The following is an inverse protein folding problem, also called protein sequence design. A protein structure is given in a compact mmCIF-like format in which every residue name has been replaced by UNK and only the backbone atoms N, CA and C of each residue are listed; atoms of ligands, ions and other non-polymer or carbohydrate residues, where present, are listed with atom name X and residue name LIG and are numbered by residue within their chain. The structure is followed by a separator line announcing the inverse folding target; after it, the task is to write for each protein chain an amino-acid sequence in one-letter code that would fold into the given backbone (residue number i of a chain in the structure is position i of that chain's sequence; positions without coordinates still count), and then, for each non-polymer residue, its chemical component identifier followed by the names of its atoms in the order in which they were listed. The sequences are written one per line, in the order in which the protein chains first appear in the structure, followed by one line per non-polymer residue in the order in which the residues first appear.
data_IF_059190291258
#
_entry.id   IF_059190291258
#
_cell.length_a   1.000
_cell.length_b   1.000
_cell.length_c   1.000
_cell.angle_alpha   90.00
_cell.angle_beta   90.00
_cell.angle_gamma   90.00
#
_symmetry.space_group_name_H-M   'P 1'
#
loop_
_entity.id
_entity.type
_entity.pdbx_description
1 polymer ?
#
# COMPACT_ATOMS: atom_id res chain seq x y z
N UNK A 1 -21.18 -13.07 0.67
CA UNK A 1 -20.45 -13.23 2.13
C UNK A 1 -20.27 -14.01 2.82
N UNK A 2 -19.81 -14.83 3.64
CA UNK A 2 -19.87 -15.78 4.45
C UNK A 2 -19.29 -15.37 6.03
N UNK A 3 -19.80 -15.89 7.11
CA UNK A 3 -18.89 -15.78 8.30
C UNK A 3 -17.78 -17.04 8.24
N UNK A 4 -16.77 -16.76 8.81
CA UNK A 4 -15.70 -17.67 8.92
C UNK A 4 -15.18 -17.48 10.30
N UNK A 5 -15.52 -18.38 11.15
CA UNK A 5 -14.66 -18.47 12.63
C UNK A 5 -13.69 -19.59 12.59
N UNK A 6 -12.68 -19.33 13.13
CA UNK A 6 -11.35 -20.30 13.66
C UNK A 6 -10.15 -20.04 14.58
N UNK A 7 -9.43 -21.20 14.39
CA UNK A 7 -7.57 -20.85 15.17
C UNK A 7 -7.19 -20.72 13.86
N UNK A 8 -5.89 -19.87 13.51
CA UNK A 8 -4.93 -19.81 12.39
C UNK A 8 -4.08 -21.09 13.16
N UNK A 9 -3.16 -22.02 12.36
CA UNK A 9 -2.08 -22.87 12.36
C UNK A 9 -0.81 -22.62 11.92
N UNK A 10 -1.14 -21.30 10.77
CA UNK A 10 0.13 -21.05 10.20
C UNK A 10 -0.55 -20.18 9.50
N UNK A 11 0.65 -19.08 9.32
CA UNK A 11 0.51 -17.75 8.54
C UNK A 11 1.45 -17.36 7.23
N UNK A 12 1.46 -17.21 6.46
CA UNK A 12 2.91 -17.04 5.40
C UNK A 12 2.71 -15.89 4.56
N UNK A 13 3.35 -14.95 4.28
CA UNK A 13 3.09 -13.72 2.76
C UNK A 13 3.95 -14.37 2.19
N UNK A 14 3.32 -14.17 0.91
CA UNK A 14 3.72 -14.12 -0.57
C UNK A 14 3.26 -13.27 -1.79
N UNK A 15 3.86 -13.24 -2.82
CA UNK A 15 3.01 -12.36 -4.29
C UNK A 15 2.33 -13.29 -4.51
N UNK A 16 1.06 -12.25 -5.01
CA UNK A 16 -0.07 -12.93 -5.94
C UNK A 16 1.05 -13.22 -7.07
N UNK A 17 0.34 -14.25 -8.14
CA UNK A 17 0.44 -14.54 -9.62
C UNK A 17 0.96 -13.50 -10.40
N UNK A 18 0.61 -12.82 -9.88
CA UNK A 18 0.66 -11.53 -10.98
C UNK A 18 1.43 -10.22 -10.22
N UNK A 19 1.88 -10.92 -9.47
CA UNK A 19 3.46 -9.66 -8.94
C UNK A 19 2.96 -8.39 -8.42
N UNK A 20 2.20 -8.32 -8.44
CA UNK A 20 1.90 -6.90 -7.88
C UNK A 20 0.96 -6.77 -6.32
N UNK A 21 0.40 -7.81 -5.45
CA UNK A 21 0.70 -7.95 -4.28
C UNK A 21 1.12 -8.62 -3.45
N UNK A 22 1.71 -8.20 -2.28
CA UNK A 22 1.68 -9.10 -1.34
C UNK A 22 0.66 -9.30 -0.29
N UNK A 23 0.72 -10.78 -0.57
CA UNK A 23 -0.66 -11.70 0.44
C UNK A 23 -0.46 -12.34 1.56
N UNK A 24 -0.90 -11.98 2.84
CA UNK A 24 -1.03 -13.09 3.92
C UNK A 24 -2.10 -14.34 3.81
N UNK A 25 -1.62 -15.50 3.78
CA UNK A 25 -2.14 -16.80 3.95
C UNK A 25 -2.42 -17.32 4.87
N UNK A 26 -4.00 -17.51 5.63
CA UNK A 26 -3.63 -17.92 7.02
C UNK A 26 -4.16 -19.50 6.72
N UNK A 27 -3.65 -20.87 7.11
CA UNK A 27 -4.70 -22.13 7.33
C UNK A 27 -4.68 -21.90 8.71
N UNK A 28 -6.21 -21.74 8.72
CA UNK A 28 -7.29 -21.97 9.84
C UNK A 28 -8.32 -22.97 9.65
N UNK A 29 -7.89 -23.89 10.62
CA UNK A 29 -9.13 -25.03 11.45
C UNK A 29 -10.31 -24.06 12.23
N UNK A 30 -11.00 -24.49 11.63
CA UNK A 30 -12.54 -23.79 11.48
C UNK A 30 -13.39 -24.73 12.84
N UNK A 31 -14.16 -24.69 13.49
CA UNK A 31 -14.88 -25.24 14.65
C UNK A 31 -15.18 -26.67 14.51
N UNK A 32 -15.57 -26.70 12.95
CA UNK A 32 -16.14 -28.26 12.57
C UNK A 32 -14.98 -29.23 12.43
N UNK A 33 -13.68 -28.06 12.56
CA UNK A 33 -12.25 -29.36 12.29
C UNK A 33 -12.11 -29.53 10.70
N UNK A 34 -12.78 -28.39 9.78
CA UNK A 34 -12.38 -28.71 8.66
C UNK A 34 -10.51 -27.64 8.39
N UNK A 35 -9.98 -27.88 7.60
CA UNK A 35 -8.90 -26.64 7.40
C UNK A 35 -9.19 -25.78 6.21
N UNK A 36 -8.80 -24.81 6.21
CA UNK A 36 -9.74 -24.10 4.88
C UNK A 36 -8.30 -22.57 4.88
N UNK A 37 -8.14 -22.26 4.20
CA UNK A 37 -7.25 -21.25 3.62
C UNK A 37 -8.17 -19.84 3.88
N UNK A 38 -7.50 -18.28 4.35
CA UNK A 38 -8.10 -17.87 4.65
C UNK A 38 -7.06 -16.19 4.64
N UNK A 39 -6.96 -15.45 3.21
CA UNK A 39 -5.82 -14.52 2.64
C UNK A 39 -6.46 -13.18 2.85
N UNK A 40 -5.55 -12.22 2.94
CA UNK A 40 -5.51 -11.06 3.62
C UNK A 40 -4.64 -9.98 2.59
N UNK A 41 -5.05 -9.04 1.93
CA UNK A 41 -3.92 -8.54 1.40
C UNK A 41 -2.86 -7.59 2.93
N UNK A 42 -1.54 -7.63 1.83
CA UNK A 42 -0.20 -6.72 2.93
C UNK A 42 0.41 -8.36 3.96
N UNK A 43 1.65 -7.59 4.44
CA UNK A 43 2.77 -9.10 5.04
C UNK A 43 4.03 -8.23 4.40
N UNK A 44 4.41 -8.81 4.79
CA UNK A 44 6.40 -8.91 4.41
C UNK A 44 6.60 -10.07 3.50
N UNK A 45 7.67 -10.00 2.13
CA UNK A 45 7.99 -10.61 1.51
C UNK A 45 9.83 -10.66 1.19
N UNK A 46 10.65 -10.86 1.57
CA UNK A 46 11.99 -11.11 1.53
C UNK A 46 12.28 -9.22 2.13
N UNK A 47 12.52 -8.23 1.36
CA UNK A 47 13.10 -7.12 1.68
C UNK A 47 11.68 -5.61 1.59
N UNK A 48 10.57 -6.34 1.12
CA UNK A 48 9.41 -5.65 1.22
C UNK A 48 8.07 -6.08 2.20
N UNK A 49 7.70 -4.72 2.44
CA UNK A 49 6.30 -4.90 3.39
C UNK A 49 4.84 -4.10 2.38
N UNK A 50 4.13 -4.47 2.52
CA UNK A 50 2.72 -4.03 1.99
C UNK A 50 1.65 -3.54 3.36
N UNK A 51 1.44 -2.80 3.16
CA UNK A 51 0.27 -2.55 4.41
C UNK A 51 -1.00 -1.25 3.96
N UNK A 52 -2.16 -1.38 4.11
CA UNK A 52 -3.24 -0.83 3.93
C UNK A 52 -3.92 0.25 4.98
N UNK A 53 -4.45 1.19 4.37
CA UNK A 53 -4.69 2.15 5.35
C UNK A 53 -6.38 2.46 5.44
N UNK A 54 -7.62 2.24 6.01
CA UNK A 54 -7.34 1.62 7.53
C UNK A 54 -6.89 -0.09 6.97
N UNK A 55 -6.08 -0.38 8.55
CA UNK A 55 -5.21 -1.57 8.03
C UNK A 55 -6.47 -2.54 8.63
N UNK A 56 -6.96 -4.20 8.63
CA UNK A 56 -7.01 -5.15 9.66
C UNK A 56 -5.74 -5.28 9.85
N UNK A 57 -5.81 -6.30 11.36
CA UNK A 57 -4.96 -6.77 11.54
C UNK A 57 -3.96 -8.02 11.09
N UNK A 58 -3.24 -8.33 10.51
CA UNK A 58 -3.28 -9.64 9.82
C UNK A 58 -2.86 -10.82 11.16
N UNK A 59 -3.49 -11.98 9.96
CA UNK A 59 -3.91 -13.09 10.84
C UNK A 59 -2.47 -13.44 10.88
N UNK A 60 -2.49 -14.17 12.41
CA UNK A 60 -0.97 -14.92 13.17
C UNK A 60 -1.34 -16.34 13.32
N UNK A 61 -0.67 -16.97 13.87
CA UNK A 61 -0.53 -18.42 14.11
C UNK A 61 -0.86 -18.36 15.47
N UNK A 62 -1.46 -19.17 16.10
CA UNK A 62 -2.59 -18.75 17.14
C UNK A 62 -3.35 -18.18 17.62
N UNK A 63 -3.73 -17.23 16.55
CA UNK A 63 -5.50 -15.84 16.72
C UNK A 63 -6.52 -16.81 16.67
N UNK A 64 -7.39 -16.76 17.59
CA UNK A 64 -8.82 -16.96 17.12
C UNK A 64 -9.54 -15.58 17.02
N UNK A 65 -10.61 -15.80 15.50
CA UNK A 65 -10.68 -15.30 15.08
C UNK A 65 -12.92 -15.34 14.20
N UNK A 66 -12.89 -13.74 14.37
CA UNK A 66 -14.44 -14.30 13.32
C UNK A 66 -14.37 -12.70 12.75
N UNK A 67 -14.90 -13.54 11.34
CA UNK A 67 -14.51 -12.55 10.10
C UNK A 67 -15.82 -12.74 9.05
N UNK A 68 -15.66 -11.66 8.31
CA UNK A 68 -16.52 -11.68 6.87
C UNK A 68 -15.74 -12.04 6.13
N UNK A 69 -15.95 -13.24 4.90
CA UNK A 69 -14.91 -13.62 4.00
C UNK A 69 -15.69 -13.53 2.46
N UNK A 70 -14.99 -13.36 1.10
CA UNK A 70 -15.62 -14.26 -0.09
C UNK A 70 -14.94 -15.24 -0.40
N UNK A 71 -15.42 -16.02 -0.70
CA UNK A 71 -14.94 -16.92 -1.53
C UNK A 71 -14.02 -16.75 -2.85
N UNK A 72 -13.07 -17.16 -2.44
CA UNK A 72 -11.91 -17.30 -3.83
C UNK A 72 -11.35 -18.89 -4.80
N UNK A 73 -10.69 -18.51 -5.04
CA UNK A 73 -9.61 -19.66 -6.30
C UNK A 73 -9.00 -20.55 -4.82
N UNK A 74 -8.09 -19.91 -4.20
CA UNK A 74 -7.73 -20.51 -2.95
C UNK A 74 -8.16 -20.83 -1.90
N UNK A 75 -9.47 -20.74 -1.64
CA UNK A 75 -10.36 -20.50 -0.24
C UNK A 75 -11.00 -19.39 -0.22
N UNK A 76 -10.40 -18.44 0.79
CA UNK A 76 -11.48 -17.36 1.32
C UNK A 76 -10.59 -15.93 1.26
N UNK A 77 -10.84 -15.13 0.85
CA UNK A 77 -10.22 -13.72 0.93
C UNK A 77 -11.30 -12.74 2.02
N UNK A 78 -10.65 -12.53 3.51
CA UNK A 78 -10.90 -11.98 4.12
C UNK A 78 -11.19 -10.91 4.33
N UNK A 79 -12.41 -10.15 4.40
CA UNK A 79 -13.37 -8.65 4.43
C UNK A 79 -12.96 -8.10 5.52
N UNK A 80 -13.68 -8.64 6.06
CA UNK A 80 -13.43 -7.49 7.68
C UNK A 80 -12.99 -8.30 8.97
N UNK A 81 -12.72 -8.07 10.01
CA UNK A 81 -12.36 -8.73 11.26
C UNK A 81 -13.49 -8.04 12.00
N UNK A 82 -14.69 -9.32 12.46
CA UNK A 82 -15.10 -8.52 13.42
C UNK A 82 -14.89 -8.91 14.76
N UNK A 83 -14.40 -10.03 15.34
CA UNK A 83 -13.45 -10.42 16.67
C UNK A 83 -12.36 -10.75 16.15
N UNK A 84 -11.08 -10.63 17.06
CA UNK A 84 -10.06 -11.07 16.79
C UNK A 84 -9.28 -11.40 18.44
N UNK A 85 -8.99 -12.74 18.69
CA UNK A 85 -8.50 -12.70 20.04
C UNK A 85 -6.96 -13.30 19.76
N UNK A 86 -5.62 -12.33 20.15
CA UNK A 86 -4.21 -12.78 19.79
C UNK A 86 -3.36 -13.68 20.80
N UNK A 87 -3.21 -14.23 19.92
CA UNK A 87 -2.25 -15.22 20.52
C UNK A 87 -1.45 -14.57 21.98
N UNK A 88 -1.20 -14.77 23.26
CA UNK A 88 0.25 -14.38 23.60
C UNK A 88 1.19 -15.14 23.46
N UNK A 89 2.15 -13.50 22.59
CA UNK A 89 3.60 -13.95 22.54
C UNK A 89 3.90 -13.81 23.67
N UNK A 90 5.05 -14.68 24.25
CA UNK A 90 5.92 -15.09 25.29
C UNK A 90 6.43 -14.09 24.94
N UNK A 91 6.55 -13.14 25.86
CA UNK A 91 7.77 -11.81 26.13
C UNK A 91 7.53 -10.51 25.88
N UNK A 92 6.07 -10.37 25.83
CA UNK A 92 5.77 -8.55 25.83
C UNK A 92 6.14 -7.87 27.02
N UNK A 93 7.13 -7.24 27.25
CA UNK A 93 6.74 -6.62 28.13
C UNK A 93 5.79 -5.67 28.60
N UNK A 94 5.44 -5.50 29.43
CA UNK A 94 4.12 -4.49 29.97
C UNK A 94 4.69 -2.94 29.39
N UNK A 95 4.17 -2.44 29.05
CA UNK A 95 4.45 -1.08 28.44
C UNK A 95 4.81 0.38 29.79
N UNK A 96 6.12 0.82 29.75
CA UNK A 96 6.30 1.81 31.03
C UNK A 96 5.40 3.15 30.94
N UNK A 97 4.48 3.39 32.16
CA UNK A 97 3.79 4.84 31.94
C UNK A 97 4.83 6.00 31.97
N UNK A 98 4.60 6.62 30.72
CA UNK A 98 4.86 7.79 30.63
C UNK A 98 5.20 8.59 31.23
N UNK A 99 5.46 10.27 31.65
CA UNK A 99 5.11 11.22 32.51
C UNK A 99 4.04 11.81 32.21
N UNK A 100 3.00 11.86 32.72
CA UNK A 100 1.57 13.13 33.02
C UNK A 100 1.94 14.25 32.83
N UNK A 101 2.32 14.80 32.30
CA UNK A 101 2.51 16.04 32.29
C UNK A 101 2.75 16.94 30.71
N UNK A 102 2.00 17.27 30.00
CA UNK A 102 2.35 18.09 28.82
C UNK A 102 1.41 19.05 28.38
N UNK A 103 1.43 20.38 27.58
CA UNK A 103 0.77 21.47 27.51
C UNK A 103 -0.10 20.69 26.08
N UNK A 104 -0.92 21.50 25.61
CA UNK A 104 -1.43 20.62 24.63
C UNK A 104 -0.73 20.24 23.16
N UNK A 105 -0.45 19.02 23.45
CA UNK A 105 0.17 18.56 22.19
C UNK A 105 -0.09 18.37 20.92
N UNK A 106 0.79 18.71 19.95
CA UNK A 106 1.15 18.67 18.32
C UNK A 106 1.12 17.08 17.87
N UNK A 107 0.03 16.34 18.11
CA UNK A 107 0.30 14.73 18.54
C UNK A 107 0.16 14.29 16.93
N UNK A 108 0.77 14.82 15.64
CA UNK A 108 0.80 13.73 14.88
C UNK A 108 1.48 12.54 14.72
N UNK A 109 0.97 11.10 14.34
CA UNK A 109 1.52 9.75 14.03
C UNK A 109 2.13 9.87 13.36
N UNK A 110 2.94 8.55 13.06
CA UNK A 110 4.05 8.74 11.79
C UNK A 110 3.39 6.67 11.44
N UNK A 111 3.30 6.88 10.23
CA UNK A 111 3.33 5.65 10.36
C UNK A 111 4.98 4.62 10.32
N UNK A 112 4.77 3.36 10.91
CA UNK A 112 6.25 2.76 11.24
C UNK A 112 6.34 1.63 10.89
N UNK A 113 7.00 1.10 10.62
CA UNK A 113 7.58 -0.98 10.63
C UNK A 113 7.13 -1.59 11.77
N UNK A 114 7.50 -2.48 11.83
CA UNK A 114 7.45 -3.09 13.06
C UNK A 114 8.63 -2.91 13.98
N UNK A 115 9.61 -2.17 13.98
CA UNK A 115 10.59 -2.20 14.68
C UNK A 115 10.82 -0.64 15.10
N UNK A 116 9.37 -0.21 14.90
CA UNK A 116 9.05 1.61 14.60
C UNK A 116 10.03 2.25 14.34
N UNK A 117 10.11 1.83 13.01
CA UNK A 117 10.90 2.96 12.10
C UNK A 117 9.74 3.91 10.94
N UNK A 118 10.15 4.90 11.19
CA UNK A 118 9.05 5.75 10.23
C UNK A 118 9.16 5.64 8.06
N UNK A 119 7.62 5.41 8.13
CA UNK A 119 7.80 5.27 6.27
C UNK A 119 8.12 7.06 5.91
N UNK A 120 8.75 6.98 5.15
CA UNK A 120 8.97 8.27 4.12
C UNK A 120 9.13 7.99 2.82
N UNK A 121 9.19 8.96 2.02
CA UNK A 121 9.57 9.30 0.72
C UNK A 121 10.93 9.60 0.48
N UNK A 122 11.77 8.89 -0.29
CA UNK A 122 13.13 9.37 -0.66
C UNK A 122 13.26 10.29 -1.51
N UNK A 123 12.02 10.90 -2.16
CA UNK A 123 12.40 11.76 -3.57
C UNK A 123 11.89 13.25 -3.07
N UNK A 124 11.93 14.32 -3.68
CA UNK A 124 11.58 15.79 -3.24
C UNK A 124 10.19 15.97 -3.61
N UNK A 125 9.53 14.34 -4.13
CA UNK A 125 8.40 14.70 -4.70
C UNK A 125 7.83 13.52 -4.84
N UNK A 126 6.40 13.57 -4.55
CA UNK A 126 5.43 12.38 -5.00
C UNK A 126 4.25 12.09 -6.28
N UNK A 127 4.90 11.54 -7.47
CA UNK A 127 4.12 11.42 -8.52
C UNK A 127 2.52 10.56 -8.49
N UNK A 128 1.71 11.47 -8.65
CA UNK A 128 0.18 10.71 -8.42
C UNK A 128 -0.49 11.20 -9.91
N UNK A 129 -0.85 9.51 -9.69
CA UNK A 129 -1.77 9.30 -11.39
C UNK A 129 -3.31 9.04 -11.06
N UNK A 130 -4.18 9.61 -11.94
CA UNK A 130 -5.68 9.77 -11.33
C UNK A 130 -5.91 8.87 -12.07
N UNK A 131 -7.10 7.43 -11.97
CA UNK A 131 -7.75 6.82 -12.66
C UNK A 131 -8.54 7.39 -13.84
N UNK A 132 -8.23 6.67 -15.09
CA UNK A 132 -8.75 7.66 -15.96
C UNK A 132 -10.54 8.11 -15.95
N UNK A 133 -10.95 6.93 -16.04
CA UNK A 133 -12.84 6.47 -15.66
C UNK A 133 -13.20 7.92 -14.71
N UNK A 134 -12.54 8.36 -13.45
CA UNK A 134 -12.97 9.57 -12.38
C UNK A 134 -13.95 8.33 -11.94
N UNK A 135 -15.29 9.16 -11.36
CA UNK A 135 -16.43 8.58 -11.33
C UNK A 135 -17.69 9.19 -11.57
N UNK A 136 -17.96 8.33 -11.62
CA UNK A 136 -19.86 8.56 -12.29
C UNK A 136 -20.74 9.41 -11.03
N UNK A 137 -20.37 9.59 -9.82
CA UNK A 137 -21.03 10.49 -8.80
C UNK A 137 -20.98 11.57 -8.75
N UNK A 138 -20.00 12.32 -10.14
CA UNK A 138 -19.95 13.82 -9.41
C UNK A 138 -19.87 13.97 -11.43
N UNK A 139 -20.63 15.23 -11.74
CA UNK A 139 -20.56 15.55 -13.17
C UNK A 139 -20.24 16.22 -13.33
N UNK A 140 -19.59 15.76 -15.05
CA UNK A 140 -18.28 16.90 -15.70
C UNK A 140 -17.29 17.30 -14.90
N UNK A 141 -16.31 15.90 -14.35
CA UNK A 141 -15.13 15.95 -14.27
C UNK A 141 -14.52 16.67 -12.95
N UNK A 142 -15.44 17.36 -12.39
CA UNK A 142 -15.43 18.17 -10.83
C UNK A 142 -14.41 17.42 -10.09
N UNK A 143 -14.40 16.10 -10.02
CA UNK A 143 -13.51 15.12 -9.49
C UNK A 143 -12.27 15.76 -8.95
N UNK A 144 -11.32 15.90 -10.45
CA UNK A 144 -10.47 15.73 -10.64
C UNK A 144 -9.98 17.48 -10.18
N UNK A 145 -10.27 18.41 -10.44
CA UNK A 145 -10.38 19.60 -9.64
C UNK A 145 -10.48 19.91 -8.12
N UNK A 146 -11.42 18.97 -7.51
CA UNK A 146 -11.01 19.02 -5.82
C UNK A 146 -10.20 17.69 -5.63
N UNK A 147 -9.64 16.96 -5.90
CA UNK A 147 -8.20 16.17 -6.06
C UNK A 147 -7.27 17.25 -6.61
N UNK A 148 -7.28 18.09 -7.22
CA UNK A 148 -5.88 19.05 -7.64
C UNK A 148 -5.98 20.11 -6.10
N UNK A 149 -7.38 20.60 -5.45
CA UNK A 149 -7.08 21.83 -4.94
C UNK A 149 -6.69 20.83 -3.69
N UNK A 150 -7.09 19.34 -3.31
CA UNK A 150 -6.50 19.28 -2.04
C UNK A 150 -5.21 18.74 -1.93
N UNK A 151 -4.22 18.38 -2.81
CA UNK A 151 -2.97 18.22 -3.03
C UNK A 151 -2.32 20.25 -3.18
N UNK A 152 -2.97 21.02 -3.76
CA UNK A 152 -2.27 22.04 -3.60
C UNK A 152 -2.59 22.36 -2.25
N UNK A 153 -3.50 22.27 -1.55
CA UNK A 153 -3.92 22.70 -0.02
C UNK A 153 -2.76 21.83 1.24
N UNK A 154 -2.54 20.96 0.93
CA UNK A 154 -1.51 20.39 1.38
C UNK A 154 0.17 21.08 0.78
N UNK A 155 0.52 20.88 -0.21
CA UNK A 155 1.54 22.12 -1.04
C UNK A 155 1.62 23.56 -0.17
N UNK A 156 0.25 24.28 -0.11
CA UNK A 156 0.77 25.60 0.05
C UNK A 156 0.94 26.12 1.40
N UNK A 157 0.12 25.09 2.50
CA UNK A 157 0.04 24.64 3.82
C UNK A 157 1.35 24.70 4.44
N UNK A 158 2.21 23.73 3.99
CA UNK A 158 3.56 23.25 4.38
C UNK A 158 4.83 23.95 2.79
N UNK A 159 4.52 25.00 2.54
CA UNK A 159 5.45 25.29 1.42
C UNK A 159 6.34 25.92 2.53
N UNK A 160 6.49 26.72 3.46
CA UNK A 160 7.16 27.82 4.29
C UNK A 160 8.16 26.68 5.37
N UNK A 161 7.98 25.39 5.21
CA UNK A 161 8.46 24.19 6.11
C UNK A 161 9.43 23.19 5.17
N UNK A 162 8.88 22.67 4.39
CA UNK A 162 8.66 21.50 3.91
C UNK A 162 9.29 21.79 2.20
N UNK A 163 10.04 20.81 1.48
CA UNK A 163 10.19 21.18 0.29
C UNK A 163 9.05 19.73 -0.49
N UNK A 164 8.53 19.02 0.38
CA UNK A 164 8.01 18.27 -0.19
C UNK A 164 6.70 18.31 -1.38
N UNK A 165 6.60 17.77 -2.14
CA UNK A 165 5.56 18.51 -3.80
C UNK A 165 5.29 17.28 -4.21
N UNK A 166 4.13 17.90 -4.82
CA UNK A 166 3.40 16.67 -5.75
C UNK A 166 3.04 16.60 -7.31
N UNK A 167 3.60 15.56 -7.82
CA UNK A 167 3.25 15.92 -9.43
C UNK A 167 2.23 15.15 -10.15
N UNK A 168 1.53 15.53 -10.88
CA UNK A 168 0.53 15.19 -11.09
C UNK A 168 0.89 14.40 -12.59
N UNK A 169 1.31 13.34 -13.03
CA UNK A 169 1.61 12.41 -14.37
C UNK A 169 0.01 12.51 -14.74
N UNK A 170 0.11 11.97 -16.12
CA UNK A 170 -1.04 11.71 -17.11
C UNK A 170 -1.44 10.58 -16.58
N UNK A 171 -3.20 10.90 -16.81
CA UNK A 171 -4.79 9.38 -16.15
C UNK A 171 -4.05 8.49 -16.77
N UNK A 172 -4.44 7.77 -16.12
CA UNK A 172 -4.13 6.00 -16.62
C UNK A 172 -5.57 5.00 -16.45
N UNK A 173 -5.71 4.40 -17.26
CA UNK A 173 -6.89 3.03 -17.25
C UNK A 173 -5.88 2.04 -16.71
N UNK A 174 -5.66 2.01 -15.53
CA UNK A 174 -4.93 0.76 -15.12
C UNK A 174 -5.32 -0.15 -13.24
N UNK A 175 -5.41 -0.85 -12.65
CA UNK A 175 -5.32 -1.11 -11.79
C UNK A 175 -4.33 -1.01 -10.60
N UNK A 176 -4.77 -0.90 -9.32
CA UNK A 176 -3.62 -0.62 -7.81
C UNK A 176 -2.77 -1.78 -8.16
N UNK A 177 -1.64 -1.79 -7.78
CA UNK A 177 -0.40 -2.47 -7.02
C UNK A 177 0.99 -2.04 -7.18
N UNK A 178 1.94 -3.12 -7.21
CA UNK A 178 2.98 -2.45 -7.08
C UNK A 178 3.94 -2.59 -8.10
N UNK A 179 3.51 -1.09 -8.87
CA UNK A 179 4.11 -0.96 -10.56
C UNK A 179 4.75 0.03 -10.60
N UNK A 180 5.06 1.27 -9.63
CA UNK A 180 5.55 2.69 -9.47
C UNK A 180 4.68 3.44 -10.18
N UNK A 181 3.49 3.11 -10.25
CA UNK A 181 1.94 4.20 -10.49
C UNK A 181 1.28 4.34 -9.24
N UNK A 182 1.81 5.37 -8.65
CA UNK A 182 0.63 5.79 -7.27
C UNK A 182 -0.24 6.40 -8.14
N UNK A 183 -1.54 5.48 -7.63
CA UNK A 183 -2.71 5.09 -8.91
C UNK A 183 -3.63 5.79 -7.61
N UNK A 184 -4.73 6.87 -7.78
CA UNK A 184 -5.78 7.13 -7.40
C UNK A 184 -7.14 6.69 -8.19
N UNK A 185 -7.59 5.40 -7.74
CA UNK A 185 -8.83 4.52 -7.91
C UNK A 185 -10.21 4.86 -7.90
N UNK A 186 -11.27 5.07 -8.42
CA UNK A 186 -12.87 5.58 -7.94
C UNK A 186 -13.14 3.82 -7.65
N UNK A 187 -13.89 3.85 -7.03
CA UNK A 187 -14.54 2.35 -6.67
C UNK A 187 -16.57 2.56 -7.06
N UNK A 188 -16.93 2.98 -7.99
CA UNK A 188 -18.46 2.97 -7.84
C UNK A 188 -19.45 1.65 -7.58
N UNK A 189 -18.90 0.71 -8.84
CA UNK A 189 -19.76 -0.22 -8.63
C UNK A 189 -19.61 -1.16 -7.08
N UNK A 190 -18.70 -1.76 -6.89
CA UNK A 190 -18.10 -2.92 -5.87
C UNK A 190 -16.54 -2.39 -5.31
N UNK A 191 -17.02 -2.14 -3.80
CA UNK A 191 -15.60 -2.23 -2.97
C UNK A 191 -14.84 -3.03 -2.96
N UNK A 192 -13.90 -3.89 -4.07
CA UNK A 192 -13.54 -4.60 -4.08
C UNK A 192 -12.57 -4.22 -5.48
N UNK A 193 -11.24 -5.14 -5.41
CA UNK A 193 -10.52 -5.22 -6.65
C UNK A 193 -10.01 -6.61 -6.90
N UNK A 194 -9.44 -6.71 -8.29
CA UNK A 194 -8.99 -7.92 -8.56
C UNK A 194 -7.47 -8.25 -7.15
N UNK A 195 -7.60 -9.90 -7.49
CA UNK A 195 -6.90 -9.77 -6.58
C UNK A 195 -5.50 -10.75 -7.14
N UNK A 196 -5.35 -10.44 -8.21
CA UNK A 196 -4.07 -11.26 -8.77
C UNK A 196 -4.15 -13.04 -8.97
N UNK A 197 -5.21 -13.55 -8.58
CA UNK A 197 -5.33 -14.85 -8.93
C UNK A 197 -6.63 -15.46 -9.13
N UNK A 198 -7.40 -14.36 -9.76
CA UNK A 198 -9.05 -14.65 -11.16
C UNK A 198 -9.68 -14.51 -9.94
N UNK A 199 -9.64 -14.25 -8.94
CA UNK A 199 -10.56 -13.83 -8.22
C UNK A 199 -10.53 -11.96 -7.80
N UNK A 200 -11.49 -11.37 -6.46
CA UNK A 200 -11.30 -10.54 -5.90
C UNK A 200 -11.30 -10.80 -4.47
N UNK A 201 -10.90 -9.45 -4.10
CA UNK A 201 -10.55 -8.94 -2.85
C UNK A 201 -11.55 -8.14 -2.34
N UNK A 202 -12.36 -7.96 -1.40
CA UNK A 202 -13.15 -6.85 -0.63
C UNK A 202 -13.14 -6.43 0.31
N UNK A 203 -12.52 -4.74 0.24
CA UNK A 203 -12.65 -4.53 1.42
C UNK A 203 -14.09 -3.97 2.82
N UNK A 204 -13.57 -3.73 3.85
CA UNK A 204 -14.28 -3.04 4.68
C UNK A 204 -15.29 -2.35 4.35
N UNK A 205 -16.74 -2.29 4.38
CA UNK A 205 -17.76 -1.74 3.68
C UNK A 205 -17.81 -0.53 4.47
N UNK A 206 -16.99 -0.13 5.44
CA UNK A 206 -17.22 1.15 6.10
C UNK A 206 -16.15 2.15 6.19
N UNK A 207 -14.82 1.85 5.19
CA UNK A 207 -13.77 2.43 4.86
C UNK A 207 -14.83 3.20 3.27
N UNK A 208 -14.70 4.58 3.55
CA UNK A 208 -14.67 5.53 2.36
C UNK A 208 -13.71 5.81 1.12
N UNK A 209 -12.53 5.76 2.40
CA UNK A 209 -11.45 5.10 1.50
C UNK A 209 -10.28 4.02 1.77
N UNK A 210 -9.10 4.24 0.90
CA UNK A 210 -8.73 3.14 1.75
C UNK A 210 -7.15 3.45 0.59
N UNK A 211 -5.85 3.59 1.51
CA UNK A 211 -4.38 3.61 1.06
C UNK A 211 -3.71 2.37 1.24
N UNK A 212 -2.96 1.89 0.07
CA UNK A 212 -2.33 1.04 0.32
C UNK A 212 -0.17 1.43 -0.11
N UNK A 213 0.26 1.22 0.91
CA UNK A 213 1.22 1.25 1.21
C UNK A 213 2.31 0.13 0.82
N UNK A 214 3.20 -0.15 -0.31
CA UNK A 214 4.21 -0.57 -0.67
C UNK A 214 5.64 -0.14 -0.05
N UNK A 215 6.38 -0.57 0.83
CA UNK A 215 7.68 -0.31 1.04
C UNK A 215 8.88 -1.02 1.90
N UNK A 216 10.02 -0.52 2.20
CA UNK A 216 11.55 -1.65 2.22
C UNK A 216 11.62 -1.56 3.28
N UNK A 217 11.68 -3.12 3.86
CA UNK A 217 11.02 -3.82 5.38
C UNK A 217 12.48 -4.70 5.20
N UNK A 218 13.54 -3.74 5.44
CA UNK A 218 14.98 -4.61 5.86
C UNK A 218 15.44 -3.80 6.96
N UNK A 219 15.50 -4.30 7.85
CA UNK A 219 16.26 -3.46 9.15
C UNK A 219 18.13 -2.94 9.06
N UNK A 220 19.01 -4.14 8.17
CA UNK A 220 20.10 -4.08 7.54
C UNK A 220 20.14 -3.13 6.05
N UNK A 221 19.47 -2.29 6.06
CA UNK A 221 18.91 -1.26 4.18
C UNK A 221 18.82 -0.08 5.00
N UNK A 222 19.66 0.72 4.31
CA UNK A 222 19.75 1.86 4.38
C UNK A 222 18.47 2.92 4.20
N UNK A 223 17.80 2.40 2.98
CA UNK A 223 16.08 2.47 2.73
C UNK A 223 15.44 2.06 3.59
N UNK A 224 15.45 1.34 4.81
CA UNK A 224 15.02 1.03 6.02
C UNK A 224 13.50 2.11 6.17
N UNK A 225 12.27 1.31 5.73
CA UNK A 225 10.56 2.38 5.72
C UNK A 225 10.69 3.76 4.50
N UNK A 226 11.76 3.13 3.60
CA UNK A 226 11.14 3.90 2.10
C UNK A 226 10.12 3.48 1.26
N UNK A 227 9.26 4.28 0.90
CA UNK A 227 7.88 4.36 0.54
C UNK A 227 8.22 4.13 -1.05
N UNK A 228 8.00 2.92 -1.52
CA UNK A 228 8.06 2.42 -3.28
C UNK A 228 6.79 2.83 -3.89
N UNK A 229 5.94 2.53 -3.32
CA UNK A 229 4.84 3.00 -4.02
C UNK A 229 3.42 3.06 -3.16
N UNK A 230 2.62 3.58 -3.53
CA UNK A 230 0.94 4.19 -2.97
C UNK A 230 0.11 4.62 -3.85
N UNK A 231 -0.93 3.24 -3.43
CA UNK A 231 -2.08 3.63 -4.56
C UNK A 231 -3.38 4.05 -3.44
N UNK A 232 -4.29 4.78 -3.90
CA UNK A 232 -5.67 5.34 -2.90
C UNK A 232 -6.39 4.79 -4.04
N UNK A 233 -7.15 3.90 -3.38
CA UNK A 233 -8.75 3.43 -3.43
C UNK A 233 -9.72 4.50 -3.03
N UNK A 234 -10.78 4.91 -3.43
CA UNK A 234 -11.91 6.14 -2.98
C UNK A 234 -13.30 5.12 -3.66
N UNK A 235 -14.40 4.80 -2.30
CA UNK A 235 -15.12 4.19 -1.97
C UNK A 235 -16.51 5.10 -2.45
N UNK A 236 -17.22 4.30 -3.75
CA UNK A 236 -18.36 5.11 -4.28
C UNK A 236 -19.77 3.69 -4.21
N UNK A 237 -18.90 2.65 -3.78
CA UNK A 237 -19.88 1.60 -3.77
C UNK A 237 -20.48 1.67 -2.57
N UNK A 238 -21.97 0.31 -2.79
CA UNK A 238 -23.32 0.31 -1.66
C UNK A 238 -23.33 0.87 -0.92
N UNK A 239 -22.61 1.41 0.28
CA UNK A 239 -23.49 2.66 1.35
C UNK A 239 -22.84 3.53 1.32
N UNK A 240 -21.68 4.44 0.61
CA UNK A 240 -20.99 5.60 0.10
C UNK A 240 -22.00 5.98 -1.18
N UNK A 241 -21.86 7.39 -0.91
CA UNK A 241 -21.97 8.08 -2.62
C UNK A 241 -20.90 9.15 -2.40
N UNK A 242 -20.17 9.08 -3.19
CA UNK A 242 -18.79 9.98 -3.50
C UNK A 242 -19.79 11.47 -3.69
N UNK A 243 -19.37 12.97 -3.31
CA UNK A 243 -20.20 13.81 -3.09
C UNK A 243 -19.08 14.78 -3.34
N UNK A 244 -19.23 15.91 -3.43
CA UNK A 244 -18.41 17.50 -3.60
C UNK A 244 -19.72 18.44 -3.04
N UNK A 245 -19.08 19.29 -1.39
CA UNK A 245 -19.75 20.02 -0.98
C UNK A 245 -21.50 19.65 -0.70
N UNK A 246 -21.77 18.12 -0.64
CA UNK A 246 -22.98 17.82 -0.20
C UNK A 246 -23.86 17.35 -1.50
N UNK A 247 -23.09 17.66 -2.60
CA UNK A 247 -23.62 17.60 -3.68
C UNK A 247 -23.07 16.08 -4.59
N UNK A 248 -24.33 15.05 -4.99
CA UNK A 248 -23.98 13.80 -5.84
C UNK A 248 -24.93 13.08 -6.70
N UNK A 249 -24.54 12.63 -8.06
CA UNK A 249 -25.21 12.01 -8.96
C UNK A 249 -25.97 10.98 -8.60
N UNK A 250 -25.65 10.29 -7.40
CA UNK A 250 -26.33 9.06 -6.95
C UNK A 250 -27.63 9.22 -5.76
N UNK A 251 -28.01 8.98 -5.20
CA UNK A 251 -29.74 8.17 -4.68
C UNK A 251 -28.66 8.85 -3.48
N UNK A 252 -28.96 9.76 -2.82
CA UNK A 252 -28.83 10.64 -1.19
C UNK A 252 -29.19 9.57 -0.06
N UNK A 253 -30.31 8.60 -0.32
CA UNK A 253 -29.82 7.49 0.88
C UNK A 253 -28.87 6.85 1.16
N UNK A 254 -27.67 6.87 0.74
CA UNK A 254 -25.95 6.48 1.02
C UNK A 254 -25.55 7.75 1.80
N UNK A 255 -24.54 7.19 2.80
CA UNK A 255 -23.52 8.43 3.33
C UNK A 255 -22.82 9.04 2.30
N UNK A 256 -22.74 10.07 2.30
CA UNK A 256 -22.41 11.24 1.20
C UNK A 256 -20.83 11.43 1.89
N UNK A 257 -19.36 10.67 1.07
CA UNK A 257 -18.06 10.89 1.60
C UNK A 257 -17.73 12.06 0.72
N UNK A 258 -17.42 12.76 1.66
CA UNK A 258 -16.92 14.13 0.89
C UNK A 258 -15.66 13.77 0.12
N UNK A 259 -15.68 14.18 -1.56
CA UNK A 259 -14.17 13.51 -1.87
C UNK A 259 -13.35 14.27 -1.33
N UNK A 260 -12.87 15.62 -1.32
CA UNK A 260 -11.98 16.57 -0.88
C UNK A 260 -11.69 16.54 0.85
N UNK A 261 -12.81 15.81 1.55
CA UNK A 261 -12.03 14.87 3.57
C UNK A 261 -11.85 13.82 2.92
N UNK A 262 -12.16 13.02 1.94
CA UNK A 262 -11.76 11.81 2.09
C UNK A 262 -10.47 11.45 1.15
N UNK A 263 -10.00 12.31 0.22
CA UNK A 263 -8.87 12.45 -0.31
C UNK A 263 -8.04 12.99 0.45
N UNK A 264 -8.01 14.00 0.52
CA UNK A 264 -7.42 14.65 2.26
C UNK A 264 -6.35 14.01 2.49
N UNK A 265 -7.32 12.86 3.46
CA UNK A 265 -7.08 12.09 4.39
C UNK A 265 -5.86 10.90 3.92
N UNK A 266 -6.49 10.82 2.82
CA UNK A 266 -5.71 9.36 1.83
C UNK A 266 -4.54 9.70 1.86
N UNK A 267 -4.19 11.20 1.59
CA UNK A 267 -2.49 11.55 0.75
C UNK A 267 -1.58 11.79 1.90
N UNK A 268 -2.60 12.01 3.43
CA UNK A 268 -1.71 11.79 4.32
C UNK A 268 -1.06 10.45 4.77
N UNK A 269 -2.10 9.64 4.55
CA UNK A 269 -1.45 8.26 4.31
C UNK A 269 -0.28 7.71 3.49
N UNK A 270 -0.65 8.71 2.25
CA UNK A 270 0.14 8.49 0.97
C UNK A 270 2.04 9.07 1.43
N UNK A 271 1.46 9.92 2.59
CA UNK A 271 2.85 10.86 3.18
C UNK A 271 3.15 9.90 4.31
N UNK A 272 2.71 8.67 4.84
CA UNK A 272 3.70 8.27 5.84
C UNK A 272 3.37 8.33 7.27
N UNK A 273 1.61 9.12 6.67
CA UNK A 273 1.15 9.74 8.82
C UNK A 273 0.24 8.41 8.61
N UNK A 274 -0.06 8.08 9.64
CA UNK A 274 -1.21 7.20 10.23
C UNK A 274 -2.36 7.96 11.08
N UNK A 275 -2.97 6.90 12.02
CA UNK A 275 -4.30 7.98 12.50
C UNK A 275 -3.91 8.64 13.93
N UNK A 276 -4.69 9.65 14.21
CA UNK A 276 -4.43 10.02 15.14
C UNK A 276 -4.63 9.54 16.25
N UNK A 277 -5.39 7.88 16.36
CA UNK A 277 -6.14 7.69 17.48
C UNK A 277 -6.41 5.90 16.81
N UNK A 278 -6.27 5.19 17.74
CA UNK A 278 -6.58 3.80 17.12
C UNK A 278 -7.69 3.37 18.00
N UNK A 279 -8.10 1.99 17.02
CA UNK A 279 -9.08 1.16 17.27
C UNK A 279 -8.65 0.11 18.37
N UNK A 280 -9.32 -0.70 18.83
CA UNK A 280 -9.23 -1.95 20.11
C UNK A 280 -8.77 -3.10 19.31
N UNK A 281 -7.65 -3.52 19.09
CA UNK A 281 -7.14 -4.75 18.12
C UNK A 281 -5.94 -4.54 17.29
N UNK A 282 -5.54 -2.99 17.09
CA UNK A 282 -4.35 -2.16 16.99
C UNK A 282 -3.13 -2.17 17.13
N UNK A 283 -2.13 -2.74 16.82
CA UNK A 283 -0.78 -2.36 17.54
C UNK A 283 -0.71 -0.72 18.09
N UNK A 284 0.05 -1.08 19.40
CA UNK A 284 0.36 -0.16 19.89
C UNK A 284 0.99 0.82 18.89
N UNK A 285 0.95 2.21 19.09
CA UNK A 285 1.62 3.29 18.10
C UNK A 285 2.03 4.25 19.66
N UNK A 286 3.22 5.21 19.09
CA UNK A 286 3.18 6.47 19.35
C UNK A 286 3.04 7.59 18.79
N UNK A 287 3.25 8.75 19.24
CA UNK A 287 3.10 10.13 18.00
C UNK A 287 4.59 10.00 18.18
N UNK A 288 4.62 11.49 17.39
CA UNK A 288 6.30 11.97 17.26
C UNK A 288 6.42 12.37 18.80
N UNK A 289 6.18 12.56 19.28
CA UNK A 289 6.65 12.93 20.98
C UNK A 289 7.23 11.63 21.86
N UNK A 290 6.40 10.26 21.46
CA UNK A 290 6.74 9.27 21.94
C UNK A 290 5.38 8.89 22.62
N UNK A 291 4.56 9.56 23.13
CA UNK A 291 3.70 9.67 23.74
C UNK A 291 2.50 8.54 23.18
N UNK A 292 2.26 7.55 24.11
CA UNK A 292 1.16 6.41 23.05
C UNK A 292 -0.38 7.18 22.87
N UNK A 293 -0.71 6.37 21.36
CA UNK A 293 -2.01 7.27 20.78
C UNK A 293 -2.90 6.39 21.60
N UNK A 294 -4.00 7.39 21.76
CA UNK A 294 -5.41 6.84 23.17
C UNK A 294 -6.01 5.81 21.71
N UNK A 295 -6.81 5.36 22.22
CA UNK A 295 -7.78 4.15 21.76
C UNK A 295 -9.09 5.88 21.63
N UNK A 296 -9.69 5.13 20.03
CA UNK A 296 -10.62 6.09 19.52
C UNK A 296 -11.79 6.39 20.20
N UNK A 297 -11.97 5.20 21.25
CA UNK A 297 -13.48 4.83 21.81
C UNK A 297 -13.31 5.25 23.45
N UNK A 298 -11.99 6.18 23.48
CA UNK A 298 -11.83 6.78 24.69
C UNK A 298 -11.94 8.23 24.22
N UNK A 299 -12.11 8.93 25.46
CA UNK A 299 -11.83 10.58 25.88
C UNK A 299 -10.89 11.12 25.23
N UNK A 300 -11.02 11.94 24.07
CA UNK A 300 -10.07 12.27 23.14
C UNK A 300 -9.97 14.18 23.38
N UNK A 301 -8.94 14.24 23.16
CA UNK A 301 -8.54 15.88 22.94
C UNK A 301 -9.26 16.45 21.61
N UNK A 302 -9.95 17.43 22.16
CA UNK A 302 -10.32 17.84 20.32
C UNK A 302 -9.84 18.02 19.20
N UNK A 303 -8.04 18.50 19.59
CA UNK A 303 -7.20 18.08 18.58
C UNK A 303 -6.66 16.97 17.88
N UNK A 304 -7.15 15.76 18.49
CA UNK A 304 -7.68 14.66 18.01
C UNK A 304 -8.51 14.19 17.25
N UNK A 305 -9.57 14.47 17.56
CA UNK A 305 -10.54 14.65 17.08
C UNK A 305 -11.04 15.95 15.64
N UNK A 306 -10.42 16.24 15.55
CA UNK A 306 -10.50 17.48 14.68
C UNK A 306 -9.06 17.00 13.40
N UNK A 307 -7.79 16.66 14.04
CA UNK A 307 -7.17 16.39 12.85
C UNK A 307 -7.77 15.59 12.10
N UNK A 308 -6.86 16.03 10.59
CA UNK A 308 -7.25 15.29 9.38
C UNK A 308 -7.01 14.07 8.88
N UNK A 309 -6.01 13.58 9.90
CA UNK A 309 -5.55 12.19 10.24
C UNK A 309 -6.39 11.24 11.47
N UNK A 310 -7.61 11.89 11.87
CA UNK A 310 -8.64 10.96 12.63
C UNK A 310 -9.28 9.90 11.52
N UNK A 311 -9.36 8.85 12.38
CA UNK A 311 -9.95 7.67 11.51
C UNK A 311 -11.27 7.60 11.16
N UNK A 312 -12.31 8.22 11.59
CA UNK A 312 -13.87 8.24 11.50
C UNK A 312 -13.88 9.19 11.06
N UNK A 313 -15.06 9.55 9.89
CA UNK A 313 -15.66 10.53 9.46
C UNK A 313 -17.49 10.38 9.41
N UNK A 314 -17.87 11.84 10.04
CA UNK A 314 -19.50 11.50 9.51
C UNK A 314 -19.71 11.70 8.29
N UNK A 315 -20.66 10.79 8.09
CA UNK A 315 -21.47 11.47 6.89
C UNK A 315 -21.97 13.03 6.61
N UNK A 316 -21.21 13.33 5.77
CA UNK A 316 -21.63 14.73 4.72
C UNK A 316 -20.24 15.59 5.56
N UNK A 317 -19.23 14.92 6.42
CA UNK A 317 -18.26 15.87 6.67
C UNK A 317 -17.17 16.48 5.75
N UNK A 318 -17.08 17.32 5.60
CA UNK A 318 -16.02 18.39 5.08
C UNK A 318 -14.71 18.71 5.76
N UNK A 319 -14.54 18.68 7.18
CA UNK A 319 -13.81 19.40 7.28
C UNK A 319 -12.02 18.99 7.55
N UNK A 320 -11.99 17.52 7.01
CA UNK A 320 -10.89 17.42 6.82
C UNK A 320 -10.00 17.53 5.49
N UNK A 321 -11.35 18.49 4.30
CA UNK A 321 -10.55 18.82 3.36
C UNK A 321 -10.09 20.25 3.48
N UNK A 322 -9.49 20.33 4.75
CA UNK A 322 -8.44 21.16 5.19
C UNK A 322 -7.33 20.68 6.23
N UNK A 323 -6.02 21.31 6.32
CA UNK A 323 -5.19 19.98 7.09
C UNK A 323 -5.08 21.03 8.18
N UNK A 324 -5.41 20.02 9.71
CA UNK A 324 -5.27 20.84 11.18
C UNK A 324 -3.41 21.06 11.27
N UNK A 325 -3.15 21.63 12.06
CA UNK A 325 -1.84 22.05 12.14
C UNK A 325 -0.97 20.80 12.74
N UNK A 326 -1.21 19.70 13.19
CA UNK A 326 -0.47 18.74 14.01
C UNK A 326 -0.50 18.10 12.04
N UNK A 327 -1.02 17.73 11.43
CA UNK A 327 -1.02 17.64 9.55
C UNK A 327 0.33 18.63 9.29
N UNK A 328 0.13 19.05 9.44
CA UNK A 328 0.71 20.51 9.20
C UNK A 328 2.51 20.50 9.58
N UNK A 329 2.28 20.02 10.95
CA UNK A 329 3.76 20.16 11.81
C UNK A 329 4.71 18.66 11.28
N UNK A 330 3.53 17.62 10.78
CA UNK A 330 4.15 16.13 10.33
C UNK A 330 5.14 16.36 9.25
N UNK A 331 4.34 17.46 8.18
CA UNK A 331 5.14 17.21 6.88
C UNK A 331 6.43 17.74 6.87
N UNK A 332 6.09 19.14 7.90
CA UNK A 332 7.42 20.44 7.96
C UNK A 332 8.06 19.26 9.05
N UNK A 333 8.36 18.25 9.77
CA UNK A 333 9.26 17.70 10.54
C UNK A 333 9.49 16.17 9.54
N UNK A 334 8.47 15.74 8.57
CA UNK A 334 9.26 14.60 7.71
C UNK A 334 10.06 15.45 6.95
N UNK A 335 10.18 15.88 5.81
CA UNK A 335 10.44 16.85 4.87
C UNK A 335 10.99 18.22 4.81
N UNK A 336 12.01 18.80 6.20
CA UNK A 336 12.53 19.33 6.03
C UNK A 336 13.29 20.44 5.01
N UNK A 337 12.96 21.96 4.34
CA UNK A 337 13.83 22.49 3.76
C UNK A 337 15.12 22.59 3.82
N UNK A 338 15.46 22.29 4.87
CA UNK A 338 16.93 21.85 4.86
C UNK A 338 17.84 21.09 4.71
N UNK A 339 16.56 20.03 3.95
CA UNK A 339 17.18 18.27 3.76
C UNK A 339 16.23 17.75 2.03
N UNK A 340 16.00 18.72 1.50
CA UNK A 340 15.54 18.72 0.34
C UNK A 340 16.79 18.06 -0.41
N UNK A 341 16.59 16.97 -1.00
CA UNK A 341 17.34 16.23 -1.78
C UNK A 341 17.36 16.78 -3.24
N UNK A 342 16.69 17.59 -3.66
CA UNK A 342 17.08 18.13 -5.27
C UNK A 342 16.72 17.38 -6.13
N UNK A 343 15.87 16.56 -5.76
CA UNK A 343 15.40 15.36 -6.34
C UNK A 343 13.80 14.93 -6.79
N UNK A 344 13.31 15.47 -7.22
CA UNK A 344 11.63 14.78 -8.18
C UNK A 344 11.71 13.86 -9.24
N UNK A 345 11.62 12.61 -9.01
CA UNK A 345 11.65 11.89 -9.99
C UNK A 345 10.75 10.73 -9.56
N UNK A 346 10.14 9.92 -10.79
CA UNK A 346 9.11 8.64 -10.39
C UNK A 346 10.02 7.90 -10.01
N UNK A 347 9.58 6.99 -9.28
CA UNK A 347 9.97 5.56 -8.39
C UNK A 347 10.47 4.51 -9.91
N UNK A 348 12.22 4.43 -9.88
CA UNK A 348 11.76 2.70 -11.09
C UNK A 348 12.23 1.97 -9.96
N UNK A 349 11.08 0.37 -10.48
CA UNK A 349 11.45 -0.23 -9.45
C UNK A 349 11.80 -2.03 -10.31
N UNK A 350 12.64 -1.33 -11.39
CA UNK A 350 13.21 -2.08 -11.94
C UNK A 350 14.60 -2.73 -11.27
N UNK A 351 14.79 -2.28 -10.21
CA UNK A 351 16.25 -2.97 -9.38
C UNK A 351 15.24 -3.99 -8.28
N UNK A 352 14.16 -3.53 -7.75
CA UNK A 352 13.15 -3.89 -6.92
C UNK A 352 12.44 -5.25 -7.57
N UNK A 353 12.09 -5.36 -8.45
CA UNK A 353 11.73 -6.37 -9.26
C UNK A 353 12.46 -7.35 -9.19
N UNK A 354 13.49 -7.11 -9.33
CA UNK A 354 14.90 -8.29 -9.72
C UNK A 354 14.78 -9.27 -8.36
N UNK A 355 14.32 -8.88 -7.08
CA UNK A 355 14.66 -9.51 -6.11
C UNK A 355 13.24 -10.92 -5.85
N UNK A 356 12.29 -10.20 -6.96
CA UNK A 356 11.22 -11.51 -6.97
C UNK A 356 10.72 -12.37 -8.64
N UNK A 357 12.57 -12.44 -9.32
CA UNK A 357 12.69 -13.68 -9.82
C UNK A 357 13.54 -15.09 -9.17
N UNK A 358 12.07 -15.70 -9.32
CA UNK A 358 12.47 -17.38 -8.74
C UNK A 358 13.04 -17.84 -10.06
N UNK A 359 14.58 -18.23 -10.57
CA UNK A 359 15.00 -19.01 -11.49
C UNK A 359 14.07 -19.66 -12.44
N UNK A 360 13.78 -20.37 -13.00
CA UNK A 360 12.71 -21.61 -13.55
C UNK A 360 14.21 -22.84 -12.95
N UNK A 361 13.50 -23.73 -12.13
CA UNK A 361 14.19 -24.80 -11.69
C UNK A 361 14.39 -25.60 -12.86
N UNK A 362 15.93 -25.26 -12.81
CA UNK A 362 16.41 -26.88 -14.26
C UNK A 362 15.81 -27.79 -14.17
N UNK A 363 15.03 -27.87 -15.56
CA UNK A 363 14.73 -29.14 -15.67
C UNK A 363 15.77 -30.46 -15.65
N UNK A 364 16.05 -30.94 -14.67
CA UNK A 364 17.27 -32.37 -14.25
C UNK A 364 16.54 -33.19 -15.47
N UNK A 365 16.82 -33.16 -16.75
CA UNK A 365 16.64 -34.15 -17.68
C UNK A 365 17.87 -34.86 -17.74
N UNK A 366 17.69 -35.91 -16.52
CA UNK A 366 17.98 -36.78 -16.54
C UNK A 366 17.48 -38.09 -17.33
N UNK A 367 18.24 -38.51 -18.67
CA UNK A 367 18.38 -39.78 -19.30
C UNK A 367 17.51 -40.20 -21.06
N UNK A 368 18.35 -39.77 -22.30
CA UNK A 368 18.79 -41.12 -22.60
C UNK A 368 20.15 -40.79 -23.56
N UNK A 369 20.50 -41.58 -23.46
CA UNK A 369 22.33 -42.04 -23.56
C UNK A 369 22.11 -42.82 -25.03
N UNK A 370 22.23 -42.68 -25.93
CA UNK A 370 22.97 -43.11 -27.25
C UNK A 370 23.33 -42.82 -28.36
N UNK A 371 25.02 -42.50 -28.28
CA UNK A 371 25.65 -42.68 -29.83
C UNK A 371 25.70 -41.65 -30.76
N UNK A 372 27.24 -40.81 -30.72
CA UNK A 372 28.14 -41.61 -31.50
C UNK A 372 29.01 -41.15 -32.00
N UNK A 373 30.54 -41.67 -31.65
CA UNK A 373 31.90 -41.08 -31.78
C UNK A 373 32.13 -39.72 -33.37
N UNK A 374 33.52 -39.29 -33.51
CA UNK A 374 34.76 -39.44 -33.37
C UNK A 374 35.51 -38.53 -33.37
N UNK A 375 36.82 -38.63 -32.42
CA UNK A 375 38.47 -38.50 -32.79
C UNK A 375 38.63 -36.78 -33.95
N UNK A 376 39.52 -36.46 -32.82
CA UNK A 376 40.56 -35.37 -33.36
C UNK A 376 41.68 -35.86 -33.80
N UNK A 377 42.44 -35.29 -34.92
CA UNK A 377 44.08 -35.86 -35.38
C UNK A 377 44.23 -34.69 -35.88
N UNK A 378 45.90 -34.31 -35.61
CA UNK A 378 47.07 -33.76 -36.07
C UNK A 378 47.19 -33.77 -37.59
N UNK A 379 47.95 -32.79 -38.04
CA UNK A 379 48.77 -33.01 -39.00
C UNK A 379 49.37 -31.94 -39.73
N UNK A 380 50.55 -31.02 -39.75
CA UNK A 380 51.59 -29.96 -40.52
C UNK A 380 51.55 -30.58 -42.27
N UNK A 381 51.80 -28.92 -42.48
CA UNK A 381 52.66 -29.01 -44.11
C UNK A 381 52.50 -27.67 -44.96
N UNK A 382 53.24 -27.16 -45.05
CA UNK A 382 54.16 -26.71 -46.27
C UNK A 382 53.37 -25.90 -47.84
N UNK A 383 54.03 -24.46 -47.77
CA UNK A 383 54.45 -24.32 -48.46
C UNK A 383 53.63 -24.04 -50.26
N UNK A 384 53.52 -23.16 -50.85
CA UNK A 384 54.08 -22.23 -51.71
C UNK A 384 53.80 -21.28 -52.94
N UNK A 385 53.61 -19.95 -52.90
CA UNK A 385 53.69 -19.58 -54.40
C UNK A 385 52.03 -19.11 -54.67
N UNK A 386 51.57 -18.36 -55.19
CA UNK A 386 51.96 -16.58 -55.92
C UNK A 386 50.57 -16.37 -56.39
N UNK A 387 50.98 -14.75 -56.25
CA UNK A 387 50.62 -13.85 -57.91
C UNK A 387 49.44 -13.85 -58.49
N UNK A 388 49.13 -12.32 -57.85
CA UNK A 388 48.65 -11.66 -59.41
C UNK A 388 46.87 -11.54 -59.66
N UNK A 389 45.91 -10.71 -59.87
CA UNK A 389 46.29 -8.99 -60.02
C UNK A 389 44.80 -8.83 -60.48
N UNK A 390 44.33 -7.31 -60.15
CA UNK A 390 42.90 -6.92 -60.73
C UNK A 390 42.21 -7.22 -60.98
N UNK A 391 40.81 -6.63 -61.33
CA UNK A 391 40.15 -5.62 -61.26
C UNK A 391 39.27 -5.20 -61.71
N UNK A 392 38.23 -4.49 -61.24
CA UNK A 392 37.04 -4.16 -62.30
C UNK A 392 35.76 -4.44 -62.42
N UNK A 393 34.38 -4.43 -62.66
CA UNK A 393 34.05 -3.25 -62.16
C UNK A 393 32.55 -3.72 -62.58
N UNK A 394 31.48 -2.64 -62.02
CA UNK A 394 30.20 -3.23 -61.82
C UNK A 394 29.19 -2.93 -62.84
N UNK A 395 27.98 -3.83 -63.02
CA UNK A 395 27.19 -3.37 -64.16
C UNK A 395 25.68 -3.61 -62.86
N UNK A 396 25.08 -1.68 -62.96
CA UNK A 396 23.82 -1.57 -62.81
C UNK A 396 22.96 -1.91 -61.54
#
# INVERSE_FOLDING_TARGET
MLELTGTVTSSEARWSADGQHIRTYASVRTEDGETITVSQLGGSVGDLAMRQFPSQPLLRRGDRFRARALAGAEGYSLVSLAELERAELPGAAPALPGPSGAEPARNFVRTTTAESVPLYWAGGCVYITFDEAGTSHIADLDEFAVMEDALDHWRSSTRSCSYMNFVLAEPRTTEVGFDGVNLVKFRDERWCRPDGEGGEQCHPADAAGLTTLTFVNNPESERYGEILDADIEINGADRFAISVDGETEVPETRCLADLGNTFTHEVGHLLGLDHTCRFSGDAPAVDHEGDEVPLCSGALNPEILEATMHPSQTCGETKKASLEDDDINAICSIYPQAEDPDECKPISLTGERSWCSVAPAAADDAGNRRGTWALALLGLGGLLFAQRRRASAPVR
#
